data_IF_373211593957
#
_entry.id   IF_373211593957
#
_cell.length_a   1.000
_cell.length_b   1.000
_cell.length_c   1.000
_cell.angle_alpha   90.00
_cell.angle_beta   90.00
_cell.angle_gamma   90.00
#
_symmetry.space_group_name_H-M   'P 1'
#
loop_
_entity.id
_entity.type
_entity.pdbx_description
1 polymer ?
#
# COMPACT_ATOMS: atom_id res chain seq x y z
N UNK A 1 -6.14 29.18 -6.41
CA UNK A 1 -5.94 27.58 -6.38
C UNK A 1 -6.83 26.86 -7.34
N UNK A 2 -5.97 26.52 -8.50
CA UNK A 2 -6.72 26.24 -9.94
C UNK A 2 -6.29 24.66 -9.86
N UNK A 3 -7.46 24.05 -9.02
CA UNK A 3 -8.02 22.81 -9.59
C UNK A 3 -8.10 22.35 -11.11
N UNK A 4 -7.05 21.55 -10.71
CA UNK A 4 -6.27 20.42 -12.35
C UNK A 4 -6.91 19.99 -13.01
N UNK A 5 -8.65 20.16 -13.46
CA UNK A 5 -9.19 19.65 -14.42
C UNK A 5 -9.58 20.57 -15.85
N UNK A 6 -8.07 21.29 -16.10
CA UNK A 6 -8.06 22.40 -17.30
C UNK A 6 -9.28 21.64 -18.33
N UNK A 7 -10.40 22.11 -18.71
CA UNK A 7 -11.16 21.62 -19.93
C UNK A 7 -11.37 22.59 -21.27
N UNK A 8 -10.44 24.12 -20.89
CA UNK A 8 -10.36 24.91 -21.92
C UNK A 8 -9.43 26.11 -21.79
N UNK A 9 -8.40 26.18 -22.36
CA UNK A 9 -7.46 26.88 -22.42
C UNK A 9 -6.98 28.20 -23.77
N UNK A 10 -7.34 29.36 -23.44
CA UNK A 10 -7.43 29.98 -24.77
C UNK A 10 -6.30 31.14 -24.10
N UNK A 11 -5.67 31.64 -24.88
CA UNK A 11 -4.50 32.58 -25.01
C UNK A 11 -5.32 34.07 -25.10
N UNK A 12 -5.39 34.96 -24.24
CA UNK A 12 -5.93 36.63 -24.53
C UNK A 12 -5.06 37.56 -24.92
N UNK A 13 -3.52 37.25 -25.15
CA UNK A 13 -2.68 38.09 -25.67
C UNK A 13 -1.91 38.37 -24.42
N UNK A 14 -0.75 39.20 -24.48
CA UNK A 14 -0.25 40.14 -23.81
C UNK A 14 -0.04 39.42 -22.34
N UNK A 15 0.22 37.88 -22.44
CA UNK A 15 0.98 36.83 -21.68
C UNK A 15 -0.37 36.07 -20.62
N UNK A 16 -1.67 36.61 -20.94
CA UNK A 16 -2.72 36.77 -20.42
C UNK A 16 -3.71 35.32 -20.97
N UNK A 17 -4.44 34.57 -20.08
CA UNK A 17 -4.85 33.20 -20.32
C UNK A 17 -6.45 33.77 -20.07
N UNK A 18 -6.93 32.77 -20.60
CA UNK A 18 -8.80 32.47 -20.17
C UNK A 18 -8.68 30.88 -20.09
N UNK A 19 -9.08 30.41 -18.90
CA UNK A 19 -9.38 29.04 -18.76
C UNK A 19 -10.45 28.24 -17.99
N UNK A 20 -11.13 28.00 -18.40
CA UNK A 20 -11.66 27.01 -17.98
C UNK A 20 -11.34 25.41 -17.37
N UNK A 21 -11.67 25.14 -15.82
CA UNK A 21 -11.82 23.91 -14.78
C UNK A 21 -12.82 23.35 -14.40
N UNK A 22 -12.87 22.42 -14.50
CA UNK A 22 -14.09 21.64 -13.41
C UNK A 22 -13.29 20.63 -12.44
N UNK A 23 -14.11 20.94 -11.31
CA UNK A 23 -13.45 20.78 -9.84
C UNK A 23 -14.18 19.26 -9.64
N UNK A 24 -13.80 18.73 -9.08
CA UNK A 24 -14.40 17.12 -8.68
C UNK A 24 -15.42 17.66 -7.71
N UNK A 25 -16.85 16.97 -7.67
CA UNK A 25 -17.71 17.09 -6.72
C UNK A 25 -18.70 18.33 -7.29
N UNK A 26 -18.34 19.06 -7.59
CA UNK A 26 -19.26 20.54 -8.47
C UNK A 26 -19.47 20.58 -9.92
N UNK A 27 -20.92 20.28 -10.20
CA UNK A 27 -21.51 20.58 -11.51
C UNK A 27 -20.94 21.14 -12.37
N UNK A 28 -20.26 22.54 -12.06
CA UNK A 28 -20.30 23.66 -12.87
C UNK A 28 -18.86 23.82 -12.96
N UNK A 29 -18.50 24.09 -14.63
CA UNK A 29 -17.04 24.70 -14.91
C UNK A 29 -16.69 26.00 -14.09
N UNK A 30 -15.56 26.11 -13.77
CA UNK A 30 -15.29 27.80 -13.42
C UNK A 30 -14.28 28.18 -14.04
N UNK A 31 -14.60 29.72 -14.61
CA UNK A 31 -13.60 30.19 -15.46
C UNK A 31 -12.84 31.11 -14.63
N UNK A 32 -11.41 31.10 -15.35
CA UNK A 32 -10.72 31.82 -14.44
C UNK A 32 -9.55 32.30 -15.71
N UNK A 33 -8.80 34.12 -15.07
CA UNK A 33 -8.27 34.43 -15.73
C UNK A 33 -6.65 34.60 -15.37
N UNK A 34 -5.73 33.98 -16.23
CA UNK A 34 -4.61 34.06 -15.02
C UNK A 34 -3.96 35.40 -15.93
N UNK A 35 -3.33 36.03 -15.53
CA UNK A 35 -2.42 37.40 -15.87
C UNK A 35 -1.14 37.42 -15.38
N UNK A 36 0.33 37.72 -16.34
CA UNK A 36 1.35 37.59 -15.56
C UNK A 36 1.44 38.03 -14.53
N UNK A 37 2.09 37.76 -13.32
CA UNK A 37 2.15 38.20 -12.13
C UNK A 37 3.64 39.17 -12.42
N UNK A 38 4.20 40.80 -11.82
CA UNK A 38 4.56 41.34 -12.24
C UNK A 38 5.31 41.62 -11.01
N UNK A 39 5.39 40.52 -9.97
CA UNK A 39 6.37 39.97 -8.87
C UNK A 39 6.72 38.78 -9.45
N UNK A 40 8.04 39.07 -10.11
CA UNK A 40 9.11 38.70 -10.56
C UNK A 40 9.85 38.31 -9.17
N UNK A 41 9.97 37.26 -8.54
CA UNK A 41 10.25 36.49 -7.43
C UNK A 41 12.25 37.26 -7.38
N UNK A 42 12.25 37.89 -6.93
CA UNK A 42 13.79 38.16 -6.90
C UNK A 42 14.88 36.55 -7.12
N UNK A 43 15.93 36.85 -7.58
CA UNK A 43 16.37 35.59 -8.02
C UNK A 43 17.55 35.57 -6.52
N UNK A 44 17.08 35.00 -5.68
CA UNK A 44 17.41 34.40 -4.79
C UNK A 44 17.85 32.96 -5.23
N UNK A 45 18.92 32.37 -4.88
CA UNK A 45 19.50 30.99 -5.51
C UNK A 45 18.34 30.01 -5.45
N UNK A 46 17.74 29.51 -7.01
CA UNK A 46 16.59 28.78 -7.40
C UNK A 46 17.55 27.32 -6.78
N UNK A 47 16.55 26.71 -5.79
CA UNK A 47 16.81 25.38 -5.21
C UNK A 47 16.17 24.62 -5.98
N UNK A 48 17.03 23.53 -6.57
CA UNK A 48 16.39 22.24 -7.54
C UNK A 48 16.59 21.23 -6.07
N UNK A 49 14.94 20.69 -6.10
CA UNK A 49 14.17 19.47 -5.25
C UNK A 49 14.35 18.37 -6.15
N UNK A 50 14.94 17.37 -5.99
CA UNK A 50 15.25 16.28 -6.91
C UNK A 50 14.54 15.35 -6.25
N UNK A 51 13.27 15.17 -7.06
CA UNK A 51 12.71 13.40 -6.88
C UNK A 51 13.11 12.53 -7.63
N UNK A 52 12.92 11.30 -7.68
CA UNK A 52 13.02 10.27 -8.46
C UNK A 52 12.10 8.73 -8.05
N UNK A 53 11.69 7.97 -8.88
CA UNK A 53 10.95 6.75 -8.75
C UNK A 53 11.48 5.96 -9.27
N UNK A 54 10.98 4.76 -9.38
CA UNK A 54 10.84 3.73 -10.73
C UNK A 54 9.99 3.82 -11.76
N UNK A 55 8.84 4.47 -11.60
CA UNK A 55 8.08 5.02 -12.57
C UNK A 55 7.20 6.57 -12.10
N UNK A 56 7.00 7.51 -12.76
CA UNK A 56 6.52 8.42 -12.66
C UNK A 56 5.17 8.38 -11.80
N UNK A 57 4.78 9.11 -10.52
CA UNK A 57 3.43 8.74 -9.90
C UNK A 57 2.08 9.72 -10.97
N UNK A 58 0.98 9.49 -11.32
CA UNK A 58 -0.07 10.11 -11.44
C UNK A 58 -0.21 11.48 -11.15
N UNK A 59 0.18 12.00 -9.64
CA UNK A 59 -0.41 12.92 -9.19
C UNK A 59 1.12 14.07 -9.03
N UNK A 60 1.95 13.37 -9.96
CA UNK A 60 2.98 14.20 -9.43
C UNK A 60 3.44 15.62 -10.01
N UNK A 61 2.56 15.61 -11.54
CA UNK A 61 2.54 16.81 -11.98
C UNK A 61 1.76 17.79 -11.30
N UNK A 62 0.31 17.56 -10.81
CA UNK A 62 -0.42 18.65 -9.94
C UNK A 62 0.14 19.07 -8.94
N UNK A 63 1.22 17.75 -8.27
CA UNK A 63 2.00 17.96 -6.96
C UNK A 63 3.11 19.45 -7.22
N UNK A 64 3.69 18.77 -8.14
CA UNK A 64 4.40 19.62 -8.62
C UNK A 64 4.18 21.38 -8.49
N UNK A 65 3.36 21.70 -9.37
CA UNK A 65 2.18 23.02 -9.50
C UNK A 65 1.61 23.32 -8.36
N UNK A 66 1.21 22.42 -7.59
CA UNK A 66 0.89 22.97 -6.12
C UNK A 66 2.03 23.12 -5.36
N UNK A 67 2.92 22.55 -5.14
CA UNK A 67 4.35 22.76 -4.54
C UNK A 67 4.89 23.77 -4.78
N UNK A 68 4.78 24.39 -6.33
CA UNK A 68 5.83 25.67 -6.69
C UNK A 68 4.91 26.82 -6.44
N UNK A 69 3.84 26.77 -6.14
CA UNK A 69 3.02 27.95 -5.30
C UNK A 69 2.98 28.28 -3.99
N UNK A 70 3.37 27.04 -3.26
CA UNK A 70 3.78 27.50 -1.99
C UNK A 70 5.00 27.26 -1.57
N UNK A 71 5.84 26.89 -2.23
CA UNK A 71 7.70 27.29 -2.06
C UNK A 71 8.29 27.67 -3.23
N UNK A 72 8.29 29.11 -3.91
CA UNK A 72 8.36 29.28 -4.95
C UNK A 72 10.15 29.34 -5.57
N UNK A 73 10.42 28.91 -4.01
CA UNK A 73 12.26 29.34 -4.27
C UNK A 73 12.41 27.83 -4.70
N UNK A 74 11.56 27.10 -5.19
CA UNK A 74 12.28 25.45 -5.57
C UNK A 74 12.05 25.26 -7.18
N UNK A 75 12.45 24.74 -8.06
CA UNK A 75 12.60 24.13 -8.87
C UNK A 75 12.40 22.54 -8.41
N UNK A 76 11.64 21.75 -9.51
CA UNK A 76 11.58 20.21 -9.11
C UNK A 76 11.92 19.63 -9.94
N UNK A 77 12.63 19.06 -10.09
CA UNK A 77 13.13 17.72 -11.14
C UNK A 77 12.94 16.40 -10.90
N UNK A 78 12.49 15.68 -11.51
CA UNK A 78 12.11 14.06 -11.98
C UNK A 78 12.62 13.36 -12.32
N UNK A 79 13.49 12.33 -12.09
CA UNK A 79 14.14 11.27 -12.85
C UNK A 79 13.21 9.63 -12.53
N UNK A 80 12.74 9.45 -13.33
CA UNK A 80 12.27 8.06 -13.82
C UNK A 80 13.32 7.51 -14.38
N UNK A 81 13.23 6.20 -13.23
CA UNK A 81 14.91 5.38 -13.83
C UNK A 81 14.37 4.50 -14.18
N UNK A 82 12.75 3.89 -14.36
CA UNK A 82 12.71 2.61 -15.43
C UNK A 82 12.29 3.09 -16.74
N UNK A 83 12.26 4.54 -17.02
CA UNK A 83 13.03 5.23 -18.22
C UNK A 83 13.82 5.19 -18.56
N UNK A 84 14.92 5.35 -17.91
CA UNK A 84 16.06 5.43 -18.25
C UNK A 84 16.93 4.58 -18.29
N UNK A 85 16.67 3.72 -17.06
CA UNK A 85 17.65 2.14 -16.98
C UNK A 85 16.85 0.94 -17.56
N UNK A 86 15.71 0.87 -17.60
CA UNK A 86 14.72 -0.68 -17.85
C UNK A 86 14.62 -1.70 -16.84
N UNK A 87 14.92 -2.74 -16.96
CA UNK A 87 14.82 -3.25 -15.89
C UNK A 87 15.97 -3.42 -14.84
N UNK A 88 16.93 -2.59 -15.41
CA UNK A 88 18.45 -2.36 -14.25
C UNK A 88 18.15 -1.23 -12.94
N UNK A 89 16.63 -0.66 -13.00
CA UNK A 89 16.11 0.46 -12.81
C UNK A 89 16.30 0.54 -11.15
N UNK A 90 15.88 -0.37 -10.67
CA UNK A 90 15.89 -0.51 -9.15
C UNK A 90 17.06 -0.93 -8.84
N UNK A 91 18.54 -1.55 -9.07
CA UNK A 91 19.64 -1.96 -8.96
C UNK A 91 20.53 -0.38 -9.36
N UNK A 92 20.37 0.25 -10.36
CA UNK A 92 20.86 1.94 -10.13
C UNK A 92 20.60 2.88 -9.34
N UNK A 93 19.26 2.71 -8.89
CA UNK A 93 18.53 3.66 -7.69
C UNK A 93 19.71 2.79 -6.38
N UNK A 94 19.88 2.05 -6.31
CA UNK A 94 20.10 1.20 -5.05
C UNK A 94 21.94 1.64 -5.18
N UNK A 95 22.35 1.70 -6.12
CA UNK A 95 24.11 2.07 -6.84
C UNK A 95 24.03 3.35 -6.03
N UNK A 96 23.13 4.23 -6.70
CA UNK A 96 22.98 5.64 -6.56
C UNK A 96 23.00 5.90 -5.51
N UNK A 97 21.88 5.37 -4.48
CA UNK A 97 21.37 5.60 -2.94
C UNK A 97 23.20 5.32 -2.33
N UNK A 98 23.73 3.86 -2.32
CA UNK A 98 24.75 3.48 -2.16
C UNK A 98 26.58 4.76 -2.08
N UNK A 99 26.08 5.24 -3.07
CA UNK A 99 27.52 6.26 -3.59
C UNK A 99 27.47 7.73 -3.04
N UNK A 100 25.98 7.86 -2.60
CA UNK A 100 25.55 9.39 -1.99
C UNK A 100 24.96 10.45 -3.12
N UNK A 101 24.82 9.72 -4.22
CA UNK A 101 24.00 10.24 -5.19
C UNK A 101 22.47 10.46 -5.27
N UNK A 102 21.88 10.44 -4.47
CA UNK A 102 20.82 10.34 -4.12
C UNK A 102 19.69 11.65 -4.58
N UNK A 103 18.41 11.10 -4.94
CA UNK A 103 17.57 12.14 -5.21
C UNK A 103 17.35 13.32 -4.07
N UNK A 104 16.47 14.40 -3.55
CA UNK A 104 15.87 14.24 -2.21
C UNK A 104 14.89 13.88 -1.80
N UNK A 105 14.19 13.05 -2.37
CA UNK A 105 12.74 12.31 -2.19
C UNK A 105 12.85 11.34 -3.09
N UNK A 106 12.38 9.83 -2.26
CA UNK A 106 12.26 8.72 -3.36
C UNK A 106 10.44 8.66 -3.15
N UNK A 107 10.12 7.83 -4.76
CA UNK A 107 9.17 6.87 -4.93
C UNK A 107 8.79 6.11 -4.96
N UNK A 108 8.94 5.14 -4.26
CA UNK A 108 9.51 3.61 -4.55
C UNK A 108 8.59 2.58 -3.96
N UNK A 109 7.72 1.67 -4.29
CA UNK A 109 7.96 0.21 -3.84
C UNK A 109 8.89 -0.80 -3.73
N UNK A 110 8.71 -1.17 -2.91
CA UNK A 110 9.63 -2.45 -3.05
C UNK A 110 10.86 -2.16 -2.75
N UNK A 111 11.59 -1.45 -2.22
CA UNK A 111 12.88 -1.05 -1.79
C UNK A 111 12.36 -1.38 -0.28
N UNK A 112 13.83 -2.42 0.40
CA UNK A 112 14.12 -2.48 1.73
C UNK A 112 14.36 -1.81 2.51
N UNK A 113 13.49 -0.78 2.97
CA UNK A 113 13.30 0.50 3.72
C UNK A 113 14.36 0.58 5.14
N UNK A 114 13.97 -0.72 5.87
CA UNK A 114 14.51 -0.89 6.96
C UNK A 114 16.12 -1.35 6.96
N UNK A 115 16.70 -2.30 6.08
CA UNK A 115 17.97 -2.37 5.85
C UNK A 115 18.54 -1.11 5.10
N UNK A 116 18.16 -0.60 4.31
CA UNK A 116 18.61 0.85 4.10
C UNK A 116 18.33 1.97 4.82
N UNK A 117 17.96 2.10 6.08
CA UNK A 117 17.59 2.90 7.39
C UNK A 117 18.43 2.46 8.06
N UNK A 118 18.79 0.80 8.56
CA UNK A 118 19.68 0.29 9.15
C UNK A 118 21.02 0.83 8.80
N UNK A 119 21.61 1.10 7.69
CA UNK A 119 22.84 1.58 6.95
C UNK A 119 23.07 2.63 6.25
N UNK A 120 22.04 3.35 7.62
CA UNK A 120 22.32 4.92 7.07
C UNK A 120 21.83 5.90 6.16
N UNK A 121 21.77 5.10 4.94
CA UNK A 121 20.94 5.38 3.63
C UNK A 121 19.56 6.57 4.20
N UNK A 122 18.90 6.18 4.68
CA UNK A 122 17.54 6.93 4.89
C UNK A 122 17.56 7.61 6.31
N UNK A 123 16.87 9.16 6.25
CA UNK A 123 16.33 9.72 7.20
C UNK A 123 15.53 8.67 8.36
N UNK A 124 15.49 8.89 9.75
CA UNK A 124 14.68 8.38 10.39
C UNK A 124 13.48 10.08 10.13
N UNK A 125 12.41 9.91 9.83
CA UNK A 125 10.97 10.40 9.76
C UNK A 125 10.44 11.62 10.60
N UNK A 126 10.84 10.76 12.02
CA UNK A 126 9.96 11.03 13.28
C UNK A 126 11.18 12.41 13.93
N UNK A 127 12.63 12.46 13.29
CA UNK A 127 13.21 13.56 13.43
C UNK A 127 12.52 14.94 12.70
N UNK A 128 11.92 14.73 12.09
CA UNK A 128 11.27 15.90 10.50
C UNK A 128 9.96 15.86 11.42
N UNK A 129 8.85 15.35 11.52
CA UNK A 129 7.81 15.11 12.70
C UNK A 129 8.18 16.03 13.99
N UNK A 130 8.73 15.46 14.94
CA UNK A 130 9.00 16.28 15.78
C UNK A 130 9.61 17.68 16.17
N UNK A 131 9.84 18.12 15.02
CA UNK A 131 10.96 19.47 14.52
C UNK A 131 9.44 20.08 13.91
N UNK A 132 8.29 19.73 13.14
CA UNK A 132 7.27 20.52 12.77
C UNK A 132 5.72 20.47 13.62
N UNK A 133 5.93 21.66 14.08
CA UNK A 133 4.51 21.32 15.16
C UNK A 133 3.31 21.54 14.07
N UNK A 134 3.05 21.72 12.70
CA UNK A 134 2.20 21.39 11.82
C UNK A 134 1.79 20.24 11.30
N UNK A 135 2.99 19.17 11.98
CA UNK A 135 2.60 17.32 10.89
C UNK A 135 3.23 16.50 12.24
N UNK A 136 2.76 17.10 13.46
CA UNK A 136 3.80 16.32 14.20
C UNK A 136 3.23 14.73 14.56
N UNK A 137 4.36 14.11 15.18
CA UNK A 137 3.70 12.18 14.82
C UNK A 137 2.47 12.10 15.81
N UNK A 138 2.37 12.76 16.54
CA UNK A 138 0.88 12.66 16.89
C UNK A 138 -0.43 12.77 16.11
N UNK A 139 -0.47 13.19 14.86
CA UNK A 139 -1.35 13.54 14.26
C UNK A 139 -1.58 12.09 13.04
N UNK A 140 -0.63 11.56 13.31
CA UNK A 140 -0.91 10.21 12.46
C UNK A 140 -1.60 9.31 12.61
N UNK A 141 -2.12 8.38 12.33
CA UNK A 141 -2.88 6.91 12.97
C UNK A 141 -1.92 6.02 13.32
N UNK A 142 -1.51 6.26 14.72
CA UNK A 142 -0.26 5.53 15.41
C UNK A 142 -0.20 3.85 15.18
N UNK A 143 -1.18 2.90 14.62
CA UNK A 143 -1.00 2.11 14.70
C UNK A 143 -0.42 1.44 13.18
N UNK A 144 -0.77 2.71 11.97
CA UNK A 144 0.00 2.64 10.91
C UNK A 144 1.76 3.28 11.12
N UNK A 145 1.40 4.27 12.08
CA UNK A 145 3.39 4.28 11.70
C UNK A 145 3.70 3.27 12.96
N UNK A 146 3.33 2.79 13.91
CA UNK A 146 4.34 1.39 14.86
C UNK A 146 4.16 0.35 13.68
N UNK A 147 3.17 0.06 12.95
CA UNK A 147 3.48 -1.41 11.34
C UNK A 147 4.48 -0.47 10.69
N UNK A 148 4.81 0.89 10.28
CA UNK A 148 6.28 1.05 9.53
C UNK A 148 7.64 0.99 10.61
N UNK A 149 7.20 1.34 11.95
CA UNK A 149 8.61 1.20 12.46
C UNK A 149 9.91 0.34 12.04
N UNK A 150 10.78 0.61 11.80
CA UNK A 150 11.66 -0.95 12.24
C UNK A 150 11.95 -0.84 13.72
N UNK A 151 12.27 -2.62 14.05
CA UNK A 151 12.61 -2.73 15.66
C UNK A 151 13.19 -1.64 16.75
N UNK A 152 13.98 -0.85 15.42
CA UNK A 152 14.87 0.48 16.29
C UNK A 152 13.68 1.57 16.65
N UNK A 153 12.23 1.30 16.49
CA UNK A 153 11.40 2.73 16.52
C UNK A 153 11.92 3.45 15.69
N UNK A 154 12.48 3.68 14.43
CA UNK A 154 12.51 4.67 13.40
C UNK A 154 11.96 3.93 12.23
N UNK A 155 11.22 5.47 11.56
CA UNK A 155 10.19 5.43 10.63
C UNK A 155 11.14 5.80 9.15
N UNK A 156 11.28 5.15 8.36
CA UNK A 156 12.31 5.43 6.95
C UNK A 156 11.35 5.28 5.67
N UNK A 157 9.85 5.55 6.04
CA UNK A 157 9.07 5.53 4.89
C UNK A 157 7.82 6.43 5.71
N UNK A 158 7.04 6.50 4.38
CA UNK A 158 5.58 7.10 4.64
C UNK A 158 4.72 6.85 3.30
N UNK A 159 3.75 6.45 3.50
CA UNK A 159 2.60 6.29 2.55
C UNK A 159 2.52 7.78 2.18
N UNK A 160 2.04 8.49 1.03
CA UNK A 160 1.14 9.02 0.61
C UNK A 160 -0.42 9.16 1.27
N UNK A 161 -0.63 7.81 0.71
CA UNK A 161 -2.46 7.16 1.54
C UNK A 161 -2.11 5.58 1.65
N UNK A 162 -2.62 4.87 2.50
CA UNK A 162 -2.93 3.50 2.50
C UNK A 162 -4.66 3.03 2.58
N UNK A 163 -4.49 1.73 1.74
CA UNK A 163 -5.70 1.08 1.71
C UNK A 163 -5.51 -0.04 2.54
N UNK A 164 -6.46 -0.20 3.44
CA UNK A 164 -6.68 -1.49 4.55
C UNK A 164 -7.03 -2.96 3.14
N UNK A 165 -6.65 -4.02 3.31
CA UNK A 165 -7.11 -5.13 2.60
C UNK A 165 -7.19 -6.24 4.42
N UNK A 166 -8.67 -6.89 3.86
CA UNK A 166 -8.81 -7.67 4.78
C UNK A 166 -9.69 -8.96 3.73
N UNK A 167 -10.10 -9.73 4.10
CA UNK A 167 -11.34 -10.95 4.12
C UNK A 167 -12.77 -10.46 4.55
N UNK A 168 -13.56 -11.13 4.10
CA UNK A 168 -15.40 -10.71 4.83
C UNK A 168 -15.20 -12.21 4.86
N UNK A 169 -16.25 -12.98 5.28
CA UNK A 169 -17.02 -14.08 5.76
C UNK A 169 -17.88 -13.64 6.24
N UNK A 170 -19.32 -14.95 5.98
CA UNK A 170 -20.24 -15.19 6.69
C UNK A 170 -20.29 -15.56 8.10
N UNK A 171 -20.62 -14.33 8.92
CA UNK A 171 -21.03 -14.80 10.35
C UNK A 171 -21.15 -16.36 10.71
N UNK A 172 -22.05 -17.11 10.42
CA UNK A 172 -22.54 -18.20 10.23
C UNK A 172 -21.74 -19.10 9.94
N UNK A 173 -20.54 -18.97 8.97
CA UNK A 173 -19.54 -19.93 8.47
C UNK A 173 -18.81 -19.66 9.04
N UNK A 174 -17.75 -18.29 9.05
CA UNK A 174 -16.12 -17.91 9.27
C UNK A 174 -16.26 -17.50 10.79
N UNK A 175 -17.75 -16.91 11.51
CA UNK A 175 -17.79 -16.61 12.66
C UNK A 175 -17.41 -17.46 14.13
N UNK A 176 -17.33 -19.02 13.54
CA UNK A 176 -16.99 -19.81 14.73
C UNK A 176 -15.77 -19.79 15.57
N UNK A 177 -14.86 -19.10 14.43
CA UNK A 177 -13.35 -18.67 15.16
C UNK A 177 -12.83 -17.51 15.49
N UNK A 178 -12.30 -17.12 16.30
CA UNK A 178 -11.72 -15.29 16.70
C UNK A 178 -10.75 -15.52 15.87
N UNK A 179 -9.72 -16.01 15.34
CA UNK A 179 -8.47 -15.89 14.29
C UNK A 179 -8.78 -17.39 13.84
N UNK A 180 -8.14 -17.19 12.38
CA UNK A 180 -8.09 -18.01 10.93
C UNK A 180 -6.47 -18.20 10.87
N UNK A 181 -6.35 -19.77 10.61
CA UNK A 181 -4.58 -20.33 10.11
C UNK A 181 -5.25 -20.87 9.45
N UNK A 182 -4.27 -21.41 8.61
CA UNK A 182 -4.59 -22.25 7.31
C UNK A 182 -4.29 -23.58 7.47
N UNK A 183 -4.16 -24.00 8.79
CA UNK A 183 -4.72 -25.37 9.12
C UNK A 183 -6.22 -24.90 9.43
N UNK A 184 -6.88 -24.53 10.38
CA UNK A 184 -8.46 -24.15 10.19
C UNK A 184 -9.18 -23.89 8.94
N UNK A 185 -8.22 -23.24 7.95
CA UNK A 185 -9.04 -23.47 6.55
C UNK A 185 -9.47 -24.33 6.45
N UNK A 186 -7.95 -25.48 6.30
CA UNK A 186 -7.79 -26.77 5.66
C UNK A 186 -8.71 -27.66 6.41
N UNK A 187 -9.14 -28.02 7.48
CA UNK A 187 -9.76 -28.45 8.36
C UNK A 187 -11.47 -27.98 7.98
N UNK A 188 -11.93 -26.61 8.04
CA UNK A 188 -12.74 -26.29 6.72
C UNK A 188 -13.46 -26.81 6.01
N UNK A 189 -12.91 -26.55 5.62
CA UNK A 189 -12.92 -27.13 3.69
C UNK A 189 -12.99 -28.68 3.63
N UNK A 190 -12.45 -29.51 4.45
CA UNK A 190 -12.46 -30.91 4.70
C UNK A 190 -13.68 -31.04 5.60
N UNK A 191 -14.35 -30.34 5.91
CA UNK A 191 -15.53 -30.90 6.89
C UNK A 191 -16.89 -30.29 6.24
N UNK A 192 -16.93 -29.34 5.27
CA UNK A 192 -17.49 -29.12 4.65
C UNK A 192 -18.46 -29.48 3.49
N UNK A 193 -19.79 -29.62 3.03
CA UNK A 193 -20.07 -30.34 1.76
C UNK A 193 -20.47 -29.27 0.96
N UNK A 194 -20.49 -27.87 1.27
CA UNK A 194 -21.07 -26.81 0.93
C UNK A 194 -19.76 -25.41 0.19
N UNK A 195 -18.90 -25.34 1.21
CA UNK A 195 -17.48 -24.98 0.63
C UNK A 195 -17.31 -25.93 -0.73
N UNK A 196 -16.58 -25.32 -1.38
CA UNK A 196 -15.63 -25.35 -2.78
C UNK A 196 -14.39 -24.89 -2.76
N UNK A 197 -14.09 -23.45 -1.74
CA UNK A 197 -12.96 -22.89 -2.14
C UNK A 197 -12.59 -22.40 -1.05
N UNK A 198 -11.60 -21.76 -0.37
CA UNK A 198 -11.63 -20.79 0.36
C UNK A 198 -11.98 -19.77 -0.12
N UNK A 199 -11.41 -18.75 -1.26
CA UNK A 199 -11.35 -17.78 -2.19
C UNK A 199 -12.06 -17.93 -3.24
N UNK A 200 -12.37 -17.04 -4.04
CA UNK A 200 -13.04 -17.34 -5.44
C UNK A 200 -12.11 -17.21 -6.36
N UNK A 201 -12.06 -17.66 -7.28
CA UNK A 201 -11.74 -17.95 -8.76
C UNK A 201 -10.35 -18.16 -8.52
N UNK A 202 -9.63 -18.74 -7.85
CA UNK A 202 -8.08 -18.10 -7.60
C UNK A 202 -7.49 -19.96 -7.75
N UNK A 203 -6.17 -20.03 -7.65
CA UNK A 203 -5.28 -20.86 -7.91
C UNK A 203 -4.27 -21.29 -6.80
N UNK A 204 -3.77 -22.63 -6.86
CA UNK A 204 -2.45 -22.18 -5.95
C UNK A 204 -1.52 -22.00 -6.34
N UNK A 205 -1.04 -21.51 -7.71
CA UNK A 205 0.03 -20.72 -8.12
C UNK A 205 -0.54 -19.09 -7.85
N UNK A 206 -1.91 -19.26 -7.94
CA UNK A 206 -1.84 -17.18 -7.53
C UNK A 206 -2.04 -16.89 -6.05
N UNK A 207 -2.46 -17.70 -5.30
CA UNK A 207 -2.49 -17.48 -3.90
C UNK A 207 -1.10 -17.50 -3.44
N UNK A 208 -0.12 -18.73 -4.37
CA UNK A 208 1.42 -18.65 -3.95
C UNK A 208 2.09 -16.88 -4.58
N UNK A 209 1.77 -16.54 -5.15
CA UNK A 209 2.14 -15.04 -5.51
C UNK A 209 1.24 -14.13 -4.86
N UNK A 210 0.14 -14.15 -4.04
CA UNK A 210 -0.50 -13.30 -3.75
C UNK A 210 -0.69 -13.17 -2.20
N UNK A 211 -0.68 -14.32 -1.82
CA UNK A 211 -0.83 -14.20 -0.01
C UNK A 211 0.54 -14.15 0.85
N UNK A 212 1.50 -14.28 0.36
CA UNK A 212 2.70 -14.26 0.78
C UNK A 212 3.03 -12.64 1.47
N UNK A 213 2.26 -11.77 0.42
CA UNK A 213 2.23 -10.31 0.65
C UNK A 213 1.65 -9.49 2.08
N UNK A 214 0.65 -10.77 2.47
CA UNK A 214 0.12 -10.18 4.16
C UNK A 214 0.65 -10.63 4.72
N UNK A 215 1.42 -12.04 4.59
CA UNK A 215 2.05 -12.86 6.13
C UNK A 215 3.84 -12.70 5.64
N UNK A 216 4.17 -12.31 4.73
CA UNK A 216 5.89 -11.88 4.59
C UNK A 216 6.46 -11.60 6.09
N UNK A 217 6.10 -11.13 7.15
CA UNK A 217 6.63 -10.44 8.57
C UNK A 217 6.50 -11.81 9.43
N UNK A 218 5.28 -13.25 8.96
CA UNK A 218 5.30 -14.05 9.85
C UNK A 218 6.81 -15.30 9.20
N UNK A 219 6.89 -15.09 8.06
CA UNK A 219 7.68 -15.87 7.79
C UNK A 219 9.29 -15.57 7.18
N UNK A 220 9.20 -14.67 7.47
CA UNK A 220 10.67 -13.78 7.92
C UNK A 220 10.70 -12.80 8.68
N UNK A 221 11.93 -12.88 9.58
CA UNK A 221 12.47 -12.41 10.94
C UNK A 221 13.58 -11.32 9.86
N UNK A 222 13.62 -10.61 9.52
CA UNK A 222 14.54 -9.25 8.96
C UNK A 222 15.61 -8.64 10.08
N UNK A 223 14.87 -8.71 11.21
CA UNK A 223 15.61 -8.27 12.45
C UNK A 223 17.18 -9.38 12.41
N UNK A 224 17.03 -10.36 12.74
CA UNK A 224 17.77 -11.42 12.68
C UNK A 224 17.91 -11.97 11.35
N UNK A 225 17.60 -11.56 10.43
CA UNK A 225 17.83 -12.45 8.95
C UNK A 225 17.49 -13.46 8.87
N UNK A 226 16.38 -14.14 9.36
CA UNK A 226 15.90 -15.49 9.52
C UNK A 226 14.76 -15.91 8.48
N UNK A 227 14.68 -16.58 8.23
CA UNK A 227 13.43 -17.48 7.84
C UNK A 227 13.13 -18.69 8.44
N UNK A 228 11.64 -18.83 8.22
CA UNK A 228 10.79 -19.57 9.06
C UNK A 228 9.40 -20.24 8.19
N UNK A 229 10.30 -20.86 6.95
CA UNK A 229 9.04 -21.77 6.04
C UNK A 229 8.84 -22.92 5.74
N UNK A 230 9.94 -23.77 6.65
CA UNK A 230 9.82 -25.16 7.12
C UNK A 230 9.58 -25.52 8.59
N UNK A 231 8.40 -24.23 8.86
CA UNK A 231 7.55 -25.00 10.47
C UNK A 231 6.63 -25.88 9.96
N UNK A 232 5.83 -26.04 11.39
CA UNK A 232 4.89 -27.22 10.90
C UNK A 232 3.58 -26.02 10.48
N UNK A 233 3.21 -25.00 11.42
CA UNK A 233 2.78 -24.05 10.69
C UNK A 233 2.41 -23.39 9.38
N UNK A 234 3.36 -23.02 8.78
CA UNK A 234 3.72 -22.77 7.73
C UNK A 234 3.50 -23.65 6.23
N UNK A 235 3.98 -25.12 6.99
CA UNK A 235 3.73 -26.54 6.19
C UNK A 235 1.99 -26.45 5.73
N UNK A 236 1.43 -25.98 6.65
CA UNK A 236 -0.23 -25.79 6.41
C UNK A 236 -0.50 -24.84 5.46
N UNK A 237 0.37 -23.46 5.24
CA UNK A 237 -0.19 -23.11 4.01
C UNK A 237 0.53 -23.58 2.58
N UNK A 238 1.24 -24.49 2.55
CA UNK A 238 1.80 -25.17 1.19
C UNK A 238 0.75 -26.24 1.41
N UNK A 239 0.13 -27.15 2.41
CA UNK A 239 -1.00 -27.86 2.34
C UNK A 239 -1.98 -27.14 1.83
N UNK A 240 -2.31 -26.38 1.91
CA UNK A 240 -3.35 -25.34 1.80
C UNK A 240 -3.50 -25.20 -0.06
N UNK A 241 -2.38 -24.62 -0.23
CA UNK A 241 -1.57 -24.23 -1.62
C UNK A 241 -2.09 -25.74 -2.44
N UNK A 242 -1.68 -26.51 -2.37
CA UNK A 242 -1.63 -27.72 -2.70
C UNK A 242 -2.69 -28.43 -2.95
N UNK A 243 -3.77 -27.94 -2.39
CA UNK A 243 -5.46 -28.39 -2.30
C UNK A 243 -6.39 -27.12 -3.03
N UNK A 244 -5.97 -26.45 -3.54
CA UNK A 244 -6.82 -25.52 -4.48
C UNK A 244 -6.91 -25.70 -5.50
N UNK A 245 -8.24 -26.26 -5.60
CA UNK A 245 -8.72 -26.75 -7.12
C UNK A 245 -9.19 -25.16 -7.80
N UNK A 246 -8.95 -25.46 -9.04
CA UNK A 246 -8.92 -23.85 -10.05
C UNK A 246 -10.57 -23.73 -10.02
N UNK A 247 -11.55 -23.02 -8.84
CA UNK A 247 -12.71 -23.30 -9.19
C UNK A 247 -12.93 -22.31 -10.65
N UNK A 248 -13.89 -23.25 -11.43
CA UNK A 248 -14.65 -23.06 -12.67
C UNK A 248 -14.39 -21.38 -13.22
N UNK A 249 -13.75 -21.64 -14.35
CA UNK A 249 -14.37 -20.96 -15.59
C UNK A 249 -14.97 -19.75 -16.14
N UNK A 250 -15.39 -19.33 -14.47
CA UNK A 250 -16.24 -17.61 -14.48
C UNK A 250 -15.29 -17.20 -14.00
N UNK A 251 -15.12 -15.48 -15.16
CA UNK A 251 -14.75 -14.75 -14.69
C UNK A 251 -14.68 -13.90 -13.34
N UNK A 252 -13.01 -13.97 -12.73
CA UNK A 252 -13.17 -13.03 -11.56
C UNK A 252 -14.28 -11.56 -11.78
N UNK A 253 -14.83 -11.80 -11.19
CA UNK A 253 -15.87 -10.46 -11.01
C UNK A 253 -15.99 -10.18 -9.25
N UNK A 254 -16.15 -9.03 -8.70
CA UNK A 254 -16.17 -8.41 -7.08
C UNK A 254 -18.21 -9.32 -7.48
N UNK A 255 -18.89 -8.98 -7.87
CA UNK A 255 -20.23 -9.19 -7.87
C UNK A 255 -19.92 -10.88 -8.38
N UNK A 256 -19.66 -11.96 -8.82
CA UNK A 256 -19.45 -13.20 -8.28
C UNK A 256 -18.87 -13.68 -7.38
N UNK A 257 -17.69 -13.40 -6.87
CA UNK A 257 -17.15 -13.39 -5.61
C UNK A 257 -17.98 -13.27 -4.63
N UNK A 258 -19.16 -12.24 -4.41
CA UNK A 258 -19.73 -11.53 -3.08
C UNK A 258 -21.07 -12.57 -3.23
N UNK A 259 -21.48 -12.99 -4.71
CA UNK A 259 -22.66 -13.68 -4.50
C UNK A 259 -22.24 -15.26 -4.12
N UNK A 260 -20.59 -15.94 -4.82
CA UNK A 260 -19.94 -17.38 -4.10
C UNK A 260 -20.26 -17.82 -2.82
N UNK A 261 -19.75 -15.71 -1.93
CA UNK A 261 -19.86 -15.92 -0.20
C UNK A 261 -21.47 -15.94 0.03
N UNK A 262 -22.50 -15.16 -0.71
CA UNK A 262 -23.76 -15.66 -0.18
C UNK A 262 -24.18 -17.01 -0.51
N UNK A 263 -23.55 -18.21 -0.88
CA UNK A 263 -24.04 -19.06 -1.21
C UNK A 263 -23.39 -19.95 -0.26
N UNK A 264 -22.50 -19.54 0.37
CA UNK A 264 -21.36 -20.39 0.77
C UNK A 264 -20.75 -21.14 0.34
N UNK A 265 -20.59 -20.87 -0.72
CA UNK A 265 -19.55 -21.76 -2.23
C UNK A 265 -18.39 -21.41 -1.20
N UNK A 266 -17.66 -20.06 -0.89
CA UNK A 266 -16.42 -19.67 -0.65
C UNK A 266 -16.37 -19.49 1.32
N UNK A 267 -15.12 -20.13 1.67
CA UNK A 267 -15.25 -19.08 2.78
C UNK A 267 -15.22 -17.49 3.57
N UNK A 268 -13.86 -17.35 2.47
CA UNK A 268 -13.98 -15.53 2.41
C UNK A 268 -13.95 -15.08 0.96
N UNK A 269 -14.46 -13.63 1.24
CA UNK A 269 -14.05 -12.84 -0.41
C UNK A 269 -13.21 -12.13 -0.10
N UNK A 270 -12.10 -11.68 -0.75
CA UNK A 270 -11.02 -10.88 -0.49
C UNK A 270 -11.31 -9.10 -0.72
N UNK A 271 -11.22 -8.74 0.21
CA UNK A 271 -11.82 -7.09 -0.03
C UNK A 271 -10.67 -6.09 0.06
N UNK A 272 -10.42 -5.11 -0.70
CA UNK A 272 -9.20 -4.42 -0.40
C UNK A 272 -10.27 -2.35 -0.36
N UNK A 273 -10.36 -1.94 0.84
CA UNK A 273 -11.39 -1.13 1.56
C UNK A 273 -10.67 0.09 0.89
N UNK A 274 -11.69 0.81 0.60
CA UNK A 274 -10.57 2.05 -0.54
C UNK A 274 -11.26 3.55 0.50
N UNK A 275 -12.31 3.06 0.68
CA UNK A 275 -13.45 4.49 1.66
C UNK A 275 -14.78 3.81 2.65
N UNK A 276 -14.98 4.65 3.03
CA UNK A 276 -16.17 4.12 4.11
C UNK A 276 -17.72 3.76 3.77
N UNK A 277 -18.24 4.67 2.86
CA UNK A 277 -19.28 4.14 1.92
C UNK A 277 -18.66 3.21 1.02
N UNK A 278 -17.77 2.29 0.20
CA UNK A 278 -17.58 1.20 0.11
C UNK A 278 -17.63 -0.17 0.94
N UNK A 279 -17.27 0.09 1.81
CA UNK A 279 -17.22 -1.11 3.33
C UNK A 279 -18.35 -0.88 3.39
N UNK A 280 -19.37 0.12 3.96
CA UNK A 280 -20.85 0.20 4.44
C UNK A 280 -21.39 -0.34 3.39
N UNK A 281 -21.53 -0.23 2.33
CA UNK A 281 -22.29 -0.64 0.76
C UNK A 281 -21.76 -2.32 0.76
N UNK A 282 -20.83 -2.64 1.10
CA UNK A 282 -20.70 -4.59 1.04
C UNK A 282 -21.14 -5.23 2.44
N UNK A 283 -21.37 -4.61 3.19
CA UNK A 283 -21.66 -4.53 4.89
C UNK A 283 -23.51 -5.18 4.75
N UNK A 284 -23.95 -3.97 3.88
CA UNK A 284 -25.34 -3.92 3.69
C UNK A 284 -25.71 -5.01 2.77
N UNK A 285 -24.71 -5.50 1.74
CA UNK A 285 -25.34 -6.38 0.67
C UNK A 285 -25.80 -7.43 1.79
N UNK A 286 -25.18 -7.71 2.73
CA UNK A 286 -25.39 -9.00 3.69
C UNK A 286 -25.95 -8.54 4.87
N UNK A 287 -26.81 -7.74 4.64
CA UNK A 287 -27.49 -6.95 6.71
C UNK A 287 -26.71 -7.16 7.24
N UNK A 288 -25.23 -6.72 7.53
CA UNK A 288 -24.32 -6.57 8.44
C UNK A 288 -24.20 -7.84 8.89
N UNK A 289 -24.24 -9.10 8.60
CA UNK A 289 -23.95 -10.35 8.67
C UNK A 289 -22.71 -10.39 8.50
N UNK A 290 -21.81 -9.71 7.67
CA UNK A 290 -20.55 -10.27 7.47
C UNK A 290 -19.55 -9.75 8.80
N UNK A 291 -18.57 -11.20 8.66
CA UNK A 291 -17.52 -10.88 9.58
C UNK A 291 -15.83 -10.50 9.03
N UNK A 292 -15.01 -9.97 8.94
CA UNK A 292 -13.98 -9.37 9.06
C UNK A 292 -12.68 -9.73 9.74
N UNK A 293 -12.14 -11.36 9.32
CA UNK A 293 -11.15 -11.42 10.28
C UNK A 293 -9.67 -11.26 9.97
N UNK A 294 -9.71 -10.65 8.75
CA UNK A 294 -8.21 -10.54 8.05
C UNK A 294 -8.05 -12.01 7.37
N UNK A 295 -6.73 -12.06 6.63
CA UNK A 295 -6.31 -13.31 6.35
C UNK A 295 -5.76 -14.24 7.07
N UNK A 296 -5.88 -15.44 6.80
CA UNK A 296 -5.38 -16.83 7.50
C UNK A 296 -3.93 -16.55 7.83
N UNK A 297 -3.13 -16.35 9.06
CA UNK A 297 -1.75 -16.50 9.83
C UNK A 297 -1.42 -15.74 9.74
N UNK A 298 -2.08 -14.31 9.31
CA UNK A 298 -1.76 -12.84 9.33
C UNK A 298 -1.81 -12.10 10.60
N UNK A 299 -0.68 -11.57 10.97
CA UNK A 299 -0.28 -11.41 12.50
C UNK A 299 -1.63 -10.00 12.68
N UNK A 300 -2.56 -9.84 12.31
CA UNK A 300 -3.63 -8.90 12.43
C UNK A 300 -3.95 -8.23 11.06
N UNK A 301 -4.74 -7.13 11.11
CA UNK A 301 -4.91 -6.11 9.96
C UNK A 301 -4.03 -6.02 9.11
N UNK A 302 -4.20 -6.34 7.65
CA UNK A 302 -2.81 -5.86 6.76
C UNK A 302 -3.44 -4.26 5.44
N UNK A 303 -2.43 -3.91 5.43
CA UNK A 303 -2.77 -2.57 4.44
C UNK A 303 -1.67 -2.34 3.21
N UNK A 304 -2.03 -2.01 2.49
CA UNK A 304 -1.20 -1.36 1.26
C UNK A 304 -0.58 0.44 1.19
N UNK A 305 0.40 0.04 1.48
CA UNK A 305 0.98 1.50 1.16
C UNK A 305 0.59 1.84 -0.42
N UNK A 306 0.30 2.81 -0.28
CA UNK A 306 -0.29 3.83 -1.66
C UNK A 306 1.46 4.87 -1.91
N UNK A 307 1.90 4.91 -2.72
CA UNK A 307 2.93 5.73 -2.42
C UNK A 307 3.70 6.00 -1.99
N UNK A 308 4.80 4.72 -1.26
CA UNK A 308 5.59 5.16 -0.09
C UNK A 308 6.42 6.03 -0.65
N UNK A 309 6.81 7.05 0.40
CA UNK A 309 7.96 8.10 0.23
C UNK A 309 9.10 7.71 1.13
N UNK A 310 10.48 8.40 1.12
CA UNK A 310 11.84 8.39 1.21
C UNK A 310 12.56 9.71 1.53
N UNK A 311 13.32 9.77 2.38
CA UNK A 311 14.29 11.17 2.26
C UNK A 311 15.90 10.56 2.74
N UNK A 312 16.76 10.31 1.47
CA UNK A 312 17.91 9.47 1.33
C UNK A 312 18.15 11.03 2.48
N UNK A 313 19.21 9.81 3.35
CA UNK A 313 20.36 10.75 4.25
C UNK A 313 21.37 11.75 3.05
N UNK A 314 21.79 11.23 2.56
CA UNK A 314 22.65 12.34 1.62
C UNK A 314 22.28 13.07 0.65
N UNK A 315 20.90 13.23 0.86
CA UNK A 315 19.35 14.14 0.08
C UNK A 315 20.00 15.89 0.42
N UNK A 316 20.09 16.34 -0.34
CA UNK A 316 20.77 18.08 0.07
C UNK A 316 19.87 18.84 -0.11
N UNK A 317 18.33 18.64 -0.39
CA UNK A 317 17.48 19.32 -0.24
C UNK A 317 16.07 18.97 1.04
N UNK A 318 16.64 18.07 2.13
CA UNK A 318 15.88 17.16 3.16
C UNK A 318 14.67 18.23 3.49
N UNK A 319 14.67 19.77 3.60
CA UNK A 319 13.18 20.53 3.99
C UNK A 319 12.32 20.39 2.83
N UNK A 320 12.88 20.47 1.72
CA UNK A 320 12.14 20.52 0.48
C UNK A 320 11.67 19.20 0.37
N UNK A 321 12.19 18.46 0.83
CA UNK A 321 11.71 16.96 0.98
C UNK A 321 10.69 16.87 1.68
N UNK A 322 10.82 17.18 2.66
CA UNK A 322 9.76 17.29 3.88
C UNK A 322 8.50 18.16 3.37
N UNK A 323 8.72 18.80 3.39
CA UNK A 323 7.69 20.22 2.75
C UNK A 323 6.77 19.84 1.62
N UNK A 324 7.45 18.71 0.61
CA UNK A 324 6.99 18.07 -0.23
C UNK A 324 5.66 16.67 0.06
N UNK A 325 6.60 16.39 0.92
CA UNK A 325 5.87 15.09 1.87
C UNK A 325 4.63 15.98 1.92
N UNK A 326 4.46 16.23 2.76
CA UNK A 326 3.25 17.28 3.90
C UNK A 326 2.67 18.12 2.91
N UNK A 327 2.64 17.99 1.89
CA UNK A 327 1.85 18.46 0.71
C UNK A 327 0.64 17.24 0.65
N UNK A 328 1.38 16.23 0.09
CA UNK A 328 0.93 15.19 0.05
C UNK A 328 0.17 14.52 0.76
N UNK A 329 0.78 14.88 1.63
CA UNK A 329 -0.42 14.47 3.16
C UNK A 329 -1.70 15.25 3.24
N UNK A 330 -1.85 16.61 2.72
CA UNK A 330 -2.51 17.33 3.34
C UNK A 330 -3.82 17.14 2.41
N UNK A 331 -4.12 16.39 1.48
CA UNK A 331 -5.20 16.39 0.59
C UNK A 331 -5.70 15.53 -0.11
N UNK A 332 -6.62 14.57 0.16
CA UNK A 332 -7.61 13.38 -0.41
C UNK A 332 -7.29 13.42 -2.08
N UNK A 333 -7.15 14.92 -2.20
CA UNK A 333 -6.88 14.62 -3.78
C UNK A 333 -5.54 14.14 -4.50
N UNK A 334 -4.92 13.69 -3.84
CA UNK A 334 -3.24 12.98 -4.21
C UNK A 334 -3.79 11.49 -3.65
N UNK A 335 -5.26 11.16 -3.51
CA UNK A 335 -4.87 9.79 -2.96
C UNK A 335 -6.28 8.63 -3.95
N UNK A 336 -5.25 9.30 -5.42
CA UNK A 336 -5.44 8.67 -6.68
C UNK A 336 -6.30 7.27 -7.32
N UNK A 337 -5.67 6.33 -5.96
CA UNK A 337 -6.11 4.81 -6.20
C UNK A 337 -7.18 4.73 -4.58
N UNK A 338 -7.55 6.01 -3.81
CA UNK A 338 -8.66 5.72 -2.82
C UNK A 338 -7.72 5.23 -1.79
N UNK A 339 -8.76 4.75 -0.63
CA UNK A 339 -7.61 4.46 0.55
C UNK A 339 -7.73 5.80 1.95
N UNK A 340 -6.96 6.13 2.30
CA UNK A 340 -6.91 7.38 3.56
C UNK A 340 -5.55 7.81 3.95
N UNK A 341 -5.67 8.78 4.00
CA UNK A 341 -4.28 9.86 4.26
C UNK A 341 -3.54 9.10 5.75
N UNK A 342 -2.78 9.42 6.01
CA UNK A 342 -2.02 8.74 6.89
C UNK A 342 -2.22 9.28 8.56
N UNK A 343 -3.10 10.74 8.21
CA UNK A 343 -3.27 11.67 8.98
C UNK A 343 -4.37 10.80 10.13
N UNK A 344 -4.60 10.87 11.29
CA UNK A 344 -5.71 10.09 12.03
C UNK A 344 -7.19 10.95 11.56
N UNK A 345 -7.03 12.26 11.35
CA UNK A 345 -7.99 13.41 11.46
C UNK A 345 -8.70 13.16 9.57
N UNK A 346 -7.99 12.27 8.64
CA UNK A 346 -8.65 12.11 7.76
C UNK A 346 -9.33 10.83 7.64
N UNK A 347 -9.09 9.75 8.13
CA UNK A 347 -9.76 8.72 8.54
C UNK A 347 -11.37 9.53 9.41
N UNK A 348 -11.37 9.86 10.22
CA UNK A 348 -12.36 10.69 11.19
C UNK A 348 -13.35 11.65 9.99
N UNK A 349 -13.03 12.54 9.13
CA UNK A 349 -13.26 12.93 8.58
C UNK A 349 -14.06 11.86 7.68
N UNK A 350 -13.48 10.67 6.90
CA UNK A 350 -14.39 10.36 6.06
C UNK A 350 -15.13 9.47 6.46
N UNK A 351 -15.14 8.75 7.52
CA UNK A 351 -16.29 8.26 8.64
C UNK A 351 -17.37 9.35 8.77
N UNK A 352 -17.15 10.47 9.30
CA UNK A 352 -18.49 11.10 9.38
C UNK A 352 -19.17 11.50 8.17
N UNK A 353 -18.57 11.88 7.07
CA UNK A 353 -19.06 12.31 5.94
C UNK A 353 -19.67 11.19 5.11
N UNK A 354 -19.50 10.12 5.63
CA UNK A 354 -19.91 8.78 4.97
C UNK A 354 -21.46 8.46 6.16
N UNK A 355 -21.16 8.74 7.28
CA UNK A 355 -22.53 8.88 8.40
C UNK A 355 -23.43 9.68 8.15
N UNK A 356 -23.02 11.24 7.05
CA UNK A 356 -23.85 12.32 6.86
C UNK A 356 -24.44 11.96 5.68
N UNK A 357 -23.64 10.77 4.49
CA UNK A 357 -24.46 10.24 3.56
C UNK A 357 -25.47 9.34 3.77
N UNK A 358 -25.36 8.69 5.10
CA UNK A 358 -26.40 7.70 5.18
C UNK A 358 -25.96 6.29 5.76
N UNK A 359 -24.80 6.27 5.71
CA UNK A 359 -23.98 4.97 5.67
C UNK A 359 -24.36 4.90 7.30
N UNK A 360 -24.38 2.72 7.35
CA UNK A 360 -24.58 2.24 8.75
C UNK A 360 -23.48 2.63 9.67
N UNK A 361 -24.22 3.14 10.94
CA UNK A 361 -23.31 3.28 12.53
C UNK A 361 -22.34 2.38 12.85
N UNK A 362 -23.40 1.14 12.38
CA UNK A 362 -23.19 0.30 12.51
C UNK A 362 -21.86 -0.60 12.12
N UNK A 363 -21.82 -0.47 10.94
CA UNK A 363 -20.40 -0.98 9.75
C UNK A 363 -19.66 -0.08 9.83
N UNK A 364 -20.21 1.33 10.43
CA UNK A 364 -19.02 1.89 10.20
C UNK A 364 -17.77 1.97 11.98
N UNK A 365 -18.50 1.43 12.56
CA UNK A 365 -18.00 1.12 13.82
C UNK A 365 -17.30 -0.07 13.46
N UNK A 366 -17.56 -1.29 12.86
CA UNK A 366 -16.69 -2.19 12.48
C UNK A 366 -15.24 -1.78 11.49
N UNK A 367 -15.64 -0.90 10.36
CA UNK A 367 -14.52 -0.33 9.96
C UNK A 367 -13.65 0.33 10.66
N UNK A 368 -14.16 1.26 11.86
CA UNK A 368 -12.94 1.26 12.60
C UNK A 368 -12.58 0.63 13.82
N UNK A 369 -13.32 -0.45 13.82
CA UNK A 369 -12.60 -1.74 14.95
C UNK A 369 -10.91 -2.67 14.04
N UNK A 370 -11.61 -2.39 12.45
CA UNK A 370 -10.72 -3.26 11.34
C UNK A 370 -9.50 -2.09 11.40
N UNK A 371 -9.70 -0.94 10.88
CA UNK A 371 -8.43 0.17 11.04
C UNK A 371 -8.04 -0.20 12.57
N UNK A 372 -8.30 -0.04 13.78
CA UNK A 372 -7.51 0.40 14.85
C UNK A 372 -6.77 -1.11 14.98
N UNK A 373 -6.91 -2.13 14.07
CA UNK A 373 -6.47 -3.51 14.24
C UNK A 373 -4.95 -3.66 12.85
N UNK A 374 -4.97 -3.03 12.45
CA UNK A 374 -4.11 -2.77 11.30
C UNK A 374 -2.46 -2.68 11.83
N UNK A 375 -1.77 -3.62 11.36
CA UNK A 375 -0.65 -4.06 11.82
C UNK A 375 0.42 -4.57 11.13
N UNK A 376 0.11 -4.77 10.06
CA UNK A 376 1.73 -5.19 8.36
C UNK A 376 1.32 -4.45 7.80
N UNK A 377 1.67 -3.83 6.70
CA UNK A 377 2.20 -3.40 5.81
C UNK A 377 2.50 -4.76 4.72
N UNK A 378 1.47 -4.78 3.79
CA UNK A 378 1.39 -5.54 2.61
C UNK A 378 2.99 -5.05 1.73
N UNK A 379 3.66 -6.34 2.23
CA UNK A 379 5.38 -6.32 1.70
C UNK A 379 5.66 -6.81 0.21
N UNK A 380 6.03 -6.25 -0.64
CA UNK A 380 6.95 -7.38 -1.99
C UNK A 380 8.15 -7.16 -1.95
N UNK A 381 8.58 -8.23 -1.86
CA UNK A 381 10.12 -8.12 -2.03
C UNK A 381 10.31 -9.41 -3.09
N UNK A 382 10.45 -8.77 -4.37
CA UNK A 382 10.36 -9.41 -5.65
C UNK A 382 11.57 -10.75 -5.74
N UNK A 383 12.48 -11.07 -4.79
CA UNK A 383 13.46 -11.76 -4.52
C UNK A 383 12.89 -13.15 -4.14
N UNK A 384 12.30 -13.11 -2.85
CA UNK A 384 11.79 -13.97 -2.18
C UNK A 384 9.88 -14.16 -2.97
N UNK A 385 9.29 -13.91 -3.36
CA UNK A 385 8.38 -14.38 -4.08
C UNK A 385 8.77 -14.49 -5.36
N UNK A 386 9.92 -14.44 -6.40
CA UNK A 386 10.28 -15.51 -7.13
C UNK A 386 10.88 -16.65 -6.52
N UNK A 387 11.48 -16.67 -5.40
CA UNK A 387 11.66 -17.84 -5.11
C UNK A 387 10.44 -18.81 -4.33
N UNK A 388 9.44 -17.77 -4.28
CA UNK A 388 7.88 -19.01 -3.36
C UNK A 388 7.81 -19.63 -5.16
N UNK A 389 7.34 -18.38 -6.09
CA UNK A 389 7.13 -19.14 -7.10
C UNK A 389 7.77 -20.38 -8.11
N UNK A 390 8.80 -19.93 -7.90
CA UNK A 390 9.88 -21.09 -8.52
C UNK A 390 9.55 -22.70 -7.47
N UNK A 391 9.88 -22.31 -6.30
CA UNK A 391 9.59 -23.91 -5.70
C UNK A 391 8.07 -24.33 -5.61
N UNK A 392 7.91 -23.54 -5.57
CA UNK A 392 5.79 -23.97 -5.61
C UNK A 392 5.46 -24.51 -6.95
N UNK A 393 6.03 -24.28 -8.12
CA UNK A 393 5.76 -24.64 -9.37
C UNK A 393 6.14 -26.61 -9.46
N UNK A 394 7.23 -26.66 -8.62
CA UNK A 394 7.22 -28.24 -8.62
C UNK A 394 6.43 -28.70 -7.62
N UNK A 395 5.61 -28.28 -6.38
CA UNK A 395 5.03 -28.80 -5.68
C UNK A 395 2.98 -28.71 -6.50
N UNK A 396 3.22 -27.72 -7.34
CA UNK A 396 1.64 -28.54 -8.68
C UNK A 396 1.89 -29.07 -9.51
N UNK A 397 3.05 -29.19 -9.67
CA UNK A 397 3.86 -30.48 -10.90
C UNK A 397 3.48 -31.51 -10.10
N UNK A 398 3.19 -31.69 -8.96
CA UNK A 398 3.63 -33.06 -8.15
C UNK A 398 4.80 -33.31 -7.84
N UNK A 399 6.06 -32.92 -8.81
CA UNK A 399 7.36 -33.46 -8.65
C UNK A 399 8.17 -32.75 -7.26
N UNK A 400 7.18 -32.73 -6.41
CA UNK A 400 8.26 -32.24 -4.57
C UNK A 400 6.85 -32.48 -3.80
N UNK A 401 6.96 -33.15 -2.23
CA UNK A 401 6.17 -32.88 -1.37
C UNK A 401 5.94 -31.75 -0.70
N UNK A 402 4.79 -31.02 -0.01
CA UNK A 402 5.05 -29.71 1.00
C UNK A 402 6.20 -30.02 1.49
N UNK A 403 6.88 -30.92 2.38
CA UNK A 403 7.44 -30.94 3.24
C UNK A 403 8.83 -29.98 2.78
N UNK A 404 9.22 -31.10 1.38
CA UNK A 404 10.56 -31.04 0.68
C UNK A 404 10.60 -29.03 -0.30
N UNK A 405 9.06 -29.11 -0.32
CA UNK A 405 8.75 -27.38 -0.51
C UNK A 405 9.24 -26.55 0.20
N UNK A 406 8.70 -26.79 0.97
CA UNK A 406 8.53 -25.70 2.57
C UNK A 406 10.25 -25.55 3.12
N UNK A 407 11.06 -27.03 2.91
CA UNK A 407 12.20 -26.76 3.22
C UNK A 407 13.11 -26.01 2.32
N UNK A 408 13.25 -26.29 0.85
CA UNK A 408 13.48 -25.47 -0.29
C UNK A 408 13.56 -24.11 -0.10
N UNK A 409 12.32 -23.67 0.18
CA UNK A 409 12.10 -21.79 0.31
C UNK A 409 12.75 -21.65 1.02
N UNK A 410 12.94 -22.30 2.50
CA UNK A 410 12.98 -21.56 3.83
C UNK A 410 14.76 -21.90 3.53
N UNK A 411 15.86 -22.54 3.15
CA UNK A 411 16.69 -22.52 2.57
C UNK A 411 17.70 -21.24 1.57
N UNK A 412 16.28 -21.34 0.55
CA UNK A 412 16.32 -20.23 -0.34
C UNK A 412 16.94 -18.62 -0.20
N UNK A 413 15.56 -18.35 0.99
CA UNK A 413 15.07 -17.12 1.50
C UNK A 413 16.51 -17.00 2.45
N UNK A 414 16.74 -18.18 3.52
CA UNK A 414 17.69 -17.61 4.30
C UNK A 414 19.35 -17.61 3.65
N UNK A 415 19.46 -18.25 2.40
CA UNK A 415 20.61 -17.82 1.64
C UNK A 415 20.41 -16.24 1.30
N UNK A 416 19.59 -16.22 0.51
CA UNK A 416 19.08 -14.83 0.50
C UNK A 416 19.51 -13.84 1.48
N UNK A 417 18.73 -13.75 2.63
CA UNK A 417 18.89 -13.21 3.91
C UNK A 417 20.25 -12.95 4.28
N UNK A 418 21.34 -14.22 4.39
CA UNK A 418 22.26 -13.93 4.96
C UNK A 418 23.08 -13.53 3.84
N UNK A 419 22.99 -13.23 2.29
CA UNK A 419 23.71 -11.91 1.30
C UNK A 419 23.51 -10.73 1.09
N UNK A 420 22.23 -10.74 1.95
CA UNK A 420 21.52 -8.94 1.62
C UNK A 420 21.73 -8.34 3.01
N UNK A 421 21.75 -9.43 4.21
CA UNK A 421 21.43 -8.35 5.61
C UNK A 421 22.54 -8.89 6.51
N UNK A 422 23.47 -9.81 6.41
CA UNK A 422 24.17 -10.72 6.86
C UNK A 422 25.91 -9.57 6.83
#
# INVERSE_FOLDING_TARGET
>A
MVSNNLSAFASLGNGAFLGAAWKSGELQDRLFRLEPSEEAAEPGSERILKLAGLSRPMVLSSAIADFKALCPEYTVEYTDYAELYGNQALQQLQLDLMQGNAPDLLFVNGLPFELYGKRGLLENLYAWMDADDSCASTDFTQNLLKALESAEHKLYQMPQSYSIVTTAGLQNLAGSRSEWTYAAVNEELANSKTLLSAFYGETGESLAATLPLYMLPTFVDYENAEAHFDSAEEASFFTFLSKVQPHAQIPYTAENELEALRKGEILFAQLMLLSPEQFAGTDALFDGKLIYPGYPDAAGGSFYLNLPMAIPAAAQEKAGAWAFMKLLFSSDYYATRGGWLPLQSGFEASIKDALADGASEESLQKLAQIQENICSAAYYEEAITDILADETSYLFAGARTVEETAERIDQRVQLYLTEQWG
#
